data_IF_793304908295
#
_entry.id   IF_793304908295
#
_cell.length_a   1.000
_cell.length_b   1.000
_cell.length_c   1.000
_cell.angle_alpha   90.00
_cell.angle_beta   90.00
_cell.angle_gamma   90.00
#
_symmetry.space_group_name_H-M   'P 1'
#
loop_
_entity.id
_entity.type
_entity.pdbx_description
1 polymer ?
#
# COMPACT_ATOMS: atom_id res chain seq x y z
N UNK A 1 -5.76 15.92 -10.57
CA UNK A 1 -6.08 16.47 -9.53
C UNK A 1 -4.77 15.67 -8.61
N UNK A 2 -3.99 17.29 -7.88
CA UNK A 2 -3.34 16.60 -6.57
C UNK A 2 -4.00 16.01 -5.27
N UNK A 3 -3.49 14.96 -4.79
CA UNK A 3 -3.82 14.84 -3.51
C UNK A 3 -3.62 15.76 -2.24
N UNK A 4 -4.36 16.47 -1.46
CA UNK A 4 -4.38 17.03 -0.41
C UNK A 4 -3.18 16.76 0.53
N UNK A 5 -2.87 15.65 0.12
CA UNK A 5 -1.67 15.01 1.47
C UNK A 5 -0.19 15.46 0.80
N UNK A 6 0.48 15.94 1.76
CA UNK A 6 1.97 16.64 1.16
C UNK A 6 3.06 15.14 0.77
N UNK A 7 2.35 14.08 1.13
CA UNK A 7 3.57 12.79 1.45
C UNK A 7 2.62 11.55 1.28
N UNK A 8 2.76 10.44 0.86
CA UNK A 8 2.46 9.61 0.14
C UNK A 8 3.43 8.36 0.58
N UNK A 9 3.23 7.39 1.58
CA UNK A 9 3.76 6.35 1.65
C UNK A 9 3.10 5.12 0.62
N UNK A 10 3.81 4.25 -0.07
CA UNK A 10 3.38 3.22 -0.82
C UNK A 10 4.14 2.14 -0.75
N UNK A 11 3.22 0.96 -0.38
CA UNK A 11 3.38 -0.19 0.56
C UNK A 11 3.43 -1.17 -0.79
N UNK A 12 4.34 -1.89 -1.35
CA UNK A 12 3.43 -2.97 -2.16
C UNK A 12 3.83 -4.30 -2.31
N UNK A 13 2.96 -5.57 -2.68
CA UNK A 13 4.15 -6.53 -1.93
C UNK A 13 2.92 -7.67 -2.56
N UNK A 14 3.20 -9.34 -2.55
CA UNK A 14 2.55 -10.12 -3.51
C UNK A 14 2.22 -10.90 -1.80
N UNK A 15 1.28 -11.90 -1.96
CA UNK A 15 0.86 -12.85 -1.27
C UNK A 15 0.51 -14.19 -1.38
N UNK A 16 0.82 -15.02 -0.62
CA UNK A 16 0.89 -16.44 -1.55
C UNK A 16 -0.25 -16.86 -1.92
N UNK A 17 -0.59 -17.39 -2.86
CA UNK A 17 -2.39 -17.65 -3.45
C UNK A 17 -3.20 -18.39 -2.24
N UNK A 18 -2.80 -18.80 -1.66
CA UNK A 18 -3.79 -19.80 -0.96
C UNK A 18 -3.79 -18.71 0.17
N UNK A 19 -3.34 -17.60 0.55
CA UNK A 19 -3.60 -16.90 1.73
C UNK A 19 -4.25 -15.64 1.16
N UNK A 20 -4.19 -15.38 -0.30
CA UNK A 20 -4.78 -14.35 -1.11
C UNK A 20 -6.17 -13.38 -0.13
N UNK A 21 -6.96 -14.58 -0.24
CA UNK A 21 -8.11 -14.37 0.09
C UNK A 21 -8.72 -13.79 2.00
N UNK A 22 -7.85 -14.16 2.53
CA UNK A 22 -7.61 -14.24 4.22
C UNK A 22 -6.79 -12.82 3.96
N UNK A 23 -5.94 -12.71 3.26
CA UNK A 23 -4.71 -11.01 3.00
C UNK A 23 -5.95 -9.33 2.55
N UNK A 24 -6.62 -10.06 1.57
CA UNK A 24 -8.07 -9.13 1.10
C UNK A 24 -8.99 -8.65 2.48
N UNK A 25 -9.43 -9.85 2.91
CA UNK A 25 -10.09 -9.49 3.81
C UNK A 25 -9.40 -8.73 4.88
N UNK A 26 -8.16 -9.30 6.04
CA UNK A 26 -7.60 -8.54 6.91
C UNK A 26 -7.17 -6.78 6.51
N UNK A 27 -6.96 -7.10 5.29
CA UNK A 27 -6.53 -5.80 4.74
C UNK A 27 -7.79 -4.75 4.99
N UNK A 28 -9.07 -5.26 4.63
CA UNK A 28 -10.23 -4.39 3.97
C UNK A 28 -10.67 -4.25 5.45
N UNK A 29 -10.57 -5.02 6.31
CA UNK A 29 -11.62 -4.84 7.48
C UNK A 29 -11.14 -4.64 8.70
N UNK A 30 -9.81 -5.17 8.65
CA UNK A 30 -9.02 -4.49 10.15
C UNK A 30 -8.48 -3.83 10.13
N UNK A 31 -7.18 -4.12 9.11
CA UNK A 31 -5.72 -2.99 9.03
C UNK A 31 -6.17 -1.88 8.52
N UNK A 32 -6.19 -1.61 6.95
CA UNK A 32 -7.24 -0.70 6.56
C UNK A 32 -7.81 0.48 8.03
N UNK A 33 -8.59 0.22 8.44
CA UNK A 33 -9.59 0.56 9.33
C UNK A 33 -8.80 1.48 10.37
N UNK A 34 -7.48 0.51 11.09
CA UNK A 34 -7.43 0.75 12.41
C UNK A 34 -6.27 1.60 11.81
N UNK A 35 -5.29 1.50 10.30
CA UNK A 35 -4.01 2.42 10.30
C UNK A 35 -4.85 3.49 10.18
N UNK A 36 -6.06 4.04 9.25
CA UNK A 36 -7.13 4.92 9.03
C UNK A 36 -7.21 5.92 10.13
N UNK A 37 -7.20 5.19 11.68
CA UNK A 37 -7.02 6.02 12.68
C UNK A 37 -6.10 6.37 14.20
N UNK A 38 -4.76 6.27 13.03
CA UNK A 38 -3.53 7.18 13.05
C UNK A 38 -3.69 8.27 12.73
N UNK A 39 -3.59 8.78 14.28
CA UNK A 39 -3.01 10.21 13.81
C UNK A 39 -1.93 10.85 12.79
N UNK A 40 -2.58 11.60 11.86
CA UNK A 40 -1.70 12.16 10.64
C UNK A 40 -1.98 11.51 9.33
N UNK A 41 -2.96 9.81 9.33
CA UNK A 41 -2.95 9.53 8.73
C UNK A 41 -4.46 9.88 7.55
N UNK A 42 -4.17 10.74 6.76
CA UNK A 42 -5.46 11.17 5.80
C UNK A 42 -6.31 10.06 5.02
N UNK A 43 -5.59 9.03 4.75
CA UNK A 43 -6.33 8.13 3.54
C UNK A 43 -5.48 7.11 3.36
N UNK A 44 -6.14 6.08 3.48
CA UNK A 44 -5.84 4.38 2.57
C UNK A 44 -6.39 4.14 1.70
N UNK A 45 -5.66 3.68 0.06
CA UNK A 45 -6.28 3.52 -0.97
C UNK A 45 -5.39 2.00 -1.33
N UNK A 46 -6.15 1.29 -1.76
CA UNK A 46 -6.06 0.06 -1.83
C UNK A 46 -6.04 -0.53 -3.48
N UNK A 47 -4.72 -1.21 -4.12
CA UNK A 47 -5.05 -1.47 -5.55
C UNK A 47 -4.01 -2.38 -6.24
N UNK A 48 -4.68 -2.86 -7.28
CA UNK A 48 -4.43 -3.92 -7.72
C UNK A 48 -4.15 -3.79 -9.41
N UNK A 49 -2.37 -4.01 -9.25
CA UNK A 49 -2.05 -4.11 -10.65
C UNK A 49 -2.91 -4.19 -12.09
N UNK A 50 -2.64 -3.49 -13.03
CA UNK A 50 -3.47 -4.25 -14.52
C UNK A 50 -2.81 -4.04 -15.35
N UNK A 51 -3.00 -4.73 -17.15
CA UNK A 51 -2.20 -4.62 -17.60
C UNK A 51 -1.85 -2.98 -17.86
N UNK A 52 -0.91 -2.53 -17.96
CA UNK A 52 -0.54 -1.21 -19.23
C UNK A 52 -0.22 -1.21 -20.51
N UNK A 53 -1.09 -0.49 -20.92
CA UNK A 53 -0.80 -0.56 -22.73
C UNK A 53 -0.34 1.31 -23.20
N UNK A 54 0.18 0.91 -23.22
CA UNK A 54 -0.07 3.07 -23.88
C UNK A 54 1.28 3.29 -25.20
N UNK A 55 0.87 4.12 -25.81
CA UNK A 55 1.88 4.67 -27.13
C UNK A 55 2.98 5.47 -26.36
N UNK A 56 4.12 5.13 -26.88
CA UNK A 56 5.66 5.36 -26.47
C UNK A 56 5.98 5.82 -28.00
N UNK A 57 6.84 6.73 -28.48
CA UNK A 57 7.55 7.05 -29.40
C UNK A 57 6.76 6.34 -31.00
N UNK A 58 5.41 6.80 -30.78
CA UNK A 58 4.49 6.37 -31.88
C UNK A 58 4.08 5.21 -32.02
N UNK A 59 4.32 4.21 -31.00
CA UNK A 59 4.04 2.74 -31.29
C UNK A 59 2.87 2.33 -30.00
N UNK A 60 2.54 1.90 -30.00
CA UNK A 60 1.44 0.84 -29.08
C UNK A 60 2.85 -0.13 -28.20
N UNK A 61 2.65 -0.07 -27.06
CA UNK A 61 3.13 -0.88 -26.23
C UNK A 61 2.98 -1.50 -25.35
N UNK A 62 2.80 -2.66 -24.39
CA UNK A 62 2.30 -3.07 -23.30
C UNK A 62 3.54 -3.20 -22.61
N UNK A 63 3.57 -2.58 -21.57
CA UNK A 63 4.34 -2.37 -20.67
C UNK A 63 4.41 -3.15 -19.63
N UNK A 64 5.54 -3.92 -19.37
CA UNK A 64 5.83 -5.44 -18.44
C UNK A 64 6.87 -5.01 -17.36
N UNK A 65 6.85 -5.05 -16.25
CA UNK A 65 8.10 -4.91 -15.11
C UNK A 65 7.89 -6.23 -14.20
N UNK A 66 9.42 -6.96 -14.27
CA UNK A 66 9.44 -8.23 -14.00
C UNK A 66 9.46 -7.59 -12.56
N UNK A 67 9.13 -9.20 -11.74
CA UNK A 67 8.85 -9.22 -10.37
C UNK A 67 8.04 -7.60 -9.79
N UNK A 68 7.12 -7.13 -10.52
CA UNK A 68 6.26 -5.83 -10.28
C UNK A 68 5.47 -6.73 -9.48
N UNK A 69 5.50 -6.07 -7.79
CA UNK A 69 4.23 -6.73 -6.79
C UNK A 69 2.94 -6.72 -7.30
N UNK A 70 1.45 -7.53 -7.05
CA UNK A 70 0.48 -7.34 -7.51
C UNK A 70 -0.06 -6.39 -6.57
N UNK A 71 -0.13 -6.19 -5.50
CA UNK A 71 -0.99 -5.47 -5.06
C UNK A 71 -0.07 -3.97 -4.45
N UNK A 72 -1.11 -3.07 -4.13
CA UNK A 72 -0.51 -1.77 -4.03
C UNK A 72 -1.10 -1.36 -3.33
N UNK A 73 -0.98 -0.70 -1.51
CA UNK A 73 -1.59 0.48 -0.85
C UNK A 73 -1.05 1.63 -0.91
N UNK A 74 -1.62 2.95 -0.91
CA UNK A 74 -1.28 4.20 -1.06
C UNK A 74 -1.90 4.72 0.15
N UNK A 75 -0.58 5.27 1.07
CA UNK A 75 -1.13 6.08 2.32
C UNK A 75 -0.91 7.54 2.32
N UNK A 76 -2.05 8.16 2.17
CA UNK A 76 -2.02 9.69 2.26
C UNK A 76 -1.66 10.22 3.94
N UNK A 77 -0.51 11.16 4.06
CA UNK A 77 0.15 11.22 5.39
C UNK A 77 0.10 12.20 5.39
N UNK A 78 0.24 13.12 7.00
CA UNK A 78 0.09 14.39 6.94
C UNK A 78 1.88 14.84 7.09
N UNK A 79 2.53 13.65 7.91
CA UNK A 79 3.99 13.98 7.78
C UNK A 79 4.72 12.58 7.90
N UNK A 80 6.05 12.29 7.38
CA UNK A 80 6.43 10.95 7.43
C UNK A 80 7.01 10.96 9.18
N UNK A 81 6.70 11.72 10.01
CA UNK A 81 6.81 11.57 11.59
C UNK A 81 5.72 10.21 12.13
N UNK A 82 4.46 10.44 11.17
CA UNK A 82 3.25 9.47 11.49
C UNK A 82 4.06 7.73 11.10
N UNK A 83 4.90 7.72 10.52
CA UNK A 83 5.44 6.21 10.57
C UNK A 83 6.29 5.83 11.76
N UNK A 84 6.99 6.94 11.82
CA UNK A 84 7.34 5.96 13.49
C UNK A 84 6.73 6.53 14.60
N UNK A 85 5.69 7.16 14.73
CA UNK A 85 4.85 7.04 16.01
C UNK A 85 4.06 5.95 16.14
N UNK A 86 3.76 5.94 18.25
CA UNK A 86 3.29 5.21 18.65
C UNK A 86 1.97 4.36 18.49
N UNK A 87 1.38 5.08 17.85
CA UNK A 87 -0.26 5.30 17.13
C UNK A 87 0.18 4.06 16.09
N UNK A 88 0.90 4.22 15.18
CA UNK A 88 1.27 3.74 13.98
C UNK A 88 2.06 2.19 14.22
N UNK A 89 2.90 2.10 15.11
CA UNK A 89 3.35 0.63 16.08
C UNK A 89 2.41 0.28 16.04
N UNK A 90 1.50 0.68 17.17
CA UNK A 90 0.50 -0.18 17.60
C UNK A 90 -0.82 -0.81 16.80
N UNK A 91 -1.14 0.35 15.56
CA UNK A 91 -2.16 -0.26 14.51
C UNK A 91 -1.65 -1.62 13.67
N UNK A 92 -0.38 -1.15 13.33
CA UNK A 92 0.36 -2.36 12.80
C UNK A 92 0.28 -3.50 12.76
N UNK A 93 0.54 -3.63 14.46
CA UNK A 93 0.32 -5.17 14.85
C UNK A 93 -0.88 -5.40 15.76
N UNK A 94 -1.98 -4.31 15.15
CA UNK A 94 -3.33 -5.08 15.60
C UNK A 94 -4.31 -5.81 15.16
N UNK A 95 -5.56 -6.45 15.36
CA UNK A 95 -5.91 -7.45 14.81
C UNK A 95 -5.22 -8.99 14.55
N UNK A 96 -5.40 -9.41 13.07
CA UNK A 96 -4.87 -10.51 12.56
C UNK A 96 -4.03 -10.29 11.66
N UNK A 97 -3.47 -9.02 11.24
CA UNK A 97 -2.46 -8.53 10.35
C UNK A 97 -1.76 -10.01 10.77
N UNK A 98 -0.55 -9.01 11.79
CA UNK A 98 0.23 -9.95 11.94
C UNK A 98 0.34 -11.62 12.18
N UNK A 99 -0.19 -12.05 12.74
CA UNK A 99 0.04 -13.61 12.77
C UNK A 99 -0.82 -14.38 11.49
N UNK A 100 -1.63 -13.71 10.69
CA UNK A 100 -2.25 -14.47 9.38
C UNK A 100 -2.03 -14.34 8.35
N UNK A 101 -1.56 -12.68 8.01
CA UNK A 101 -1.54 -12.25 6.86
C UNK A 101 0.15 -11.84 6.87
N UNK A 102 0.50 -10.93 7.88
CA UNK A 102 1.86 -10.46 6.92
C UNK A 102 3.22 -11.85 7.34
N UNK A 103 2.77 -12.94 7.79
CA UNK A 103 3.89 -13.71 7.60
C UNK A 103 3.80 -14.51 5.66
N UNK A 104 2.89 -14.62 5.38
CA UNK A 104 2.38 -14.75 3.87
C UNK A 104 2.87 -13.75 2.76
N UNK A 105 3.43 -12.54 3.07
CA UNK A 105 3.89 -11.84 2.04
C UNK A 105 4.61 -11.64 1.90
N UNK A 106 5.48 -11.81 0.39
CA UNK A 106 6.50 -11.59 -0.20
C UNK A 106 6.86 -10.39 -1.12
N UNK A 107 8.30 -10.24 -1.75
CA UNK A 107 9.11 -9.28 -2.69
C UNK A 107 7.67 -7.87 -2.37
N UNK A 108 8.12 -7.28 -1.07
CA UNK A 108 7.46 -5.72 -0.29
C UNK A 108 8.54 -4.93 -0.59
N UNK A 109 7.95 -3.79 -1.07
CA UNK A 109 8.25 -2.66 -1.37
C UNK A 109 7.75 -1.34 -0.68
N UNK A 110 8.82 -0.61 0.29
CA UNK A 110 8.00 0.72 0.37
C UNK A 110 8.83 1.61 0.37
N UNK A 111 7.76 2.85 -0.19
CA UNK A 111 8.70 4.34 -0.69
C UNK A 111 8.06 5.34 -0.49
N UNK A 112 8.93 6.25 0.05
CA UNK A 112 8.32 7.53 0.79
C UNK A 112 8.30 8.49 -0.66
N UNK A 113 7.06 9.33 -1.00
CA UNK A 113 6.96 9.91 -1.66
C UNK A 113 6.64 11.49 -1.43
N UNK A 114 7.10 12.55 -1.71
CA UNK A 114 6.88 14.21 -1.28
C UNK A 114 6.42 14.88 -2.55
N UNK A 115 5.23 15.29 -2.48
CA UNK A 115 4.67 16.14 -3.64
C UNK A 115 5.92 17.56 -3.41
N UNK A 116 5.76 17.85 -5.48
CA UNK A 116 6.87 18.52 -5.37
C UNK A 116 5.51 20.09 -5.58
N UNK A 117 6.35 20.92 -5.09
CA UNK A 117 5.50 22.47 -5.05
C UNK A 117 6.28 23.68 -5.66
#
# INVERSE_FOLDING_TARGET
MATKAKYLMIASMDVEPEHEAVFNEVYDKEHVPNLLKVPGVLGVTRYKRGTLTMNIDGERKTIEIPDEPAYTAIYELESPDVLTSPAWDKAIEDGRWPSQVRPHTKNRRHVLLKVME
#
